data_IF_914379175208
#
_entry.id   IF_914379175208
#
_cell.length_a   1.000
_cell.length_b   1.000
_cell.length_c   1.000
_cell.angle_alpha   90.00
_cell.angle_beta   90.00
_cell.angle_gamma   90.00
#
_symmetry.space_group_name_H-M   'P 1'
#
loop_
_entity.id
_entity.type
_entity.pdbx_description
1 polymer ?
#
# COMPACT_ATOMS: atom_id res chain seq x y z
N UNK A 1 7.72 21.65 -37.46
CA UNK A 1 7.08 20.38 -36.40
C UNK A 1 7.93 20.57 -34.93
N UNK A 2 7.16 21.11 -34.10
CA UNK A 2 7.51 21.33 -32.74
C UNK A 2 6.92 20.32 -31.96
N UNK A 3 7.99 19.00 -31.50
CA UNK A 3 7.82 18.41 -30.83
C UNK A 3 7.34 18.57 -29.15
N UNK A 4 6.13 17.93 -29.26
CA UNK A 4 5.66 18.37 -28.10
C UNK A 4 6.32 17.52 -26.85
N UNK A 5 7.07 18.21 -25.87
CA UNK A 5 8.02 16.98 -25.27
C UNK A 5 7.32 17.35 -23.98
N UNK A 6 6.23 15.69 -23.95
CA UNK A 6 5.56 15.61 -22.78
C UNK A 6 6.47 15.50 -21.63
N UNK A 7 5.82 16.06 -20.69
CA UNK A 7 6.84 16.32 -19.53
C UNK A 7 5.79 15.63 -18.54
N UNK A 8 5.65 14.83 -18.17
CA UNK A 8 4.61 14.09 -16.98
C UNK A 8 5.05 14.65 -15.82
N UNK A 9 4.18 15.20 -14.59
CA UNK A 9 4.52 15.45 -13.11
C UNK A 9 3.23 14.69 -12.45
N UNK A 10 3.96 14.23 -11.24
CA UNK A 10 2.95 13.54 -10.39
C UNK A 10 3.59 13.66 -9.08
N UNK A 11 3.45 13.10 -7.91
CA UNK A 11 4.27 12.83 -6.61
C UNK A 11 3.76 11.90 -6.01
N UNK A 12 4.78 11.43 -5.41
CA UNK A 12 5.11 9.75 -4.90
C UNK A 12 5.75 9.86 -3.57
N UNK A 13 4.58 9.77 -2.55
CA UNK A 13 4.45 9.47 -1.01
C UNK A 13 5.00 11.44 -0.49
N UNK A 14 4.79 12.23 -1.47
CA UNK A 14 4.79 13.73 -1.24
C UNK A 14 6.22 14.23 -2.02
N UNK A 15 6.99 13.62 -2.63
CA UNK A 15 7.60 13.76 -3.24
C UNK A 15 7.50 14.06 -5.38
N UNK A 16 7.73 15.12 -5.42
CA UNK A 16 6.95 15.99 -6.97
C UNK A 16 8.44 15.35 -7.91
N UNK A 17 8.04 14.55 -8.98
CA UNK A 17 8.50 14.38 -10.01
C UNK A 17 7.95 14.62 -11.27
N UNK A 18 9.31 14.98 -11.96
CA UNK A 18 8.96 15.81 -13.58
C UNK A 18 9.89 14.86 -14.45
N UNK A 19 9.31 14.55 -15.26
CA UNK A 19 9.30 13.40 -16.48
C UNK A 19 9.55 13.39 -17.55
N UNK A 20 10.58 14.60 -18.61
CA UNK A 20 10.35 14.33 -19.67
C UNK A 20 10.90 13.73 -20.62
N UNK A 21 9.79 13.13 -21.46
CA UNK A 21 9.91 12.19 -22.21
C UNK A 21 10.20 10.57 -21.63
N UNK A 22 8.65 10.40 -21.10
CA UNK A 22 8.56 9.23 -20.74
C UNK A 22 7.99 8.35 -22.08
N UNK A 23 8.25 7.28 -21.86
CA UNK A 23 7.78 5.97 -22.63
C UNK A 23 6.32 5.84 -22.00
N UNK A 24 5.37 6.38 -22.84
CA UNK A 24 4.17 5.39 -22.65
C UNK A 24 3.47 3.68 -22.30
N UNK A 25 4.85 3.02 -22.24
CA UNK A 25 4.59 1.81 -22.24
C UNK A 25 5.24 1.89 -20.56
N UNK A 26 5.41 2.69 -19.66
CA UNK A 26 6.36 2.69 -18.75
C UNK A 26 5.28 2.40 -17.81
N UNK A 27 4.80 1.53 -17.04
CA UNK A 27 4.10 1.41 -15.89
C UNK A 27 4.27 1.81 -14.85
N UNK A 28 3.88 2.54 -13.90
CA UNK A 28 3.91 2.84 -12.73
C UNK A 28 5.02 2.04 -11.82
N UNK A 29 4.50 0.74 -11.21
CA UNK A 29 5.33 0.20 -10.83
C UNK A 29 7.00 -0.03 -11.64
N UNK A 30 7.11 -0.42 -12.64
CA UNK A 30 8.52 0.31 -12.82
C UNK A 30 9.16 1.29 -13.17
N UNK A 31 8.02 2.48 -13.50
CA UNK A 31 8.67 3.97 -12.92
C UNK A 31 9.30 3.82 -11.56
N UNK A 32 8.80 3.35 -10.36
CA UNK A 32 8.84 3.54 -9.12
C UNK A 32 10.24 2.75 -8.88
N UNK A 33 10.02 1.48 -9.27
CA UNK A 33 11.51 0.71 -9.02
C UNK A 33 12.68 1.13 -9.86
N UNK A 34 12.23 1.76 -10.95
CA UNK A 34 13.35 2.29 -11.66
C UNK A 34 14.21 3.68 -11.00
N UNK A 35 13.11 4.81 -10.63
CA UNK A 35 13.36 6.37 -10.57
C UNK A 35 13.27 6.59 -9.04
N UNK A 36 13.02 5.50 -8.13
CA UNK A 36 12.85 5.91 -6.71
C UNK A 36 13.77 4.71 -5.55
N UNK A 37 13.83 5.58 -4.69
CA UNK A 37 15.02 4.53 -3.81
C UNK A 37 14.10 3.64 -3.22
N UNK A 38 12.88 3.47 -3.32
CA UNK A 38 11.41 2.58 -2.82
C UNK A 38 11.38 0.80 -3.25
N UNK A 39 12.49 0.47 -3.39
CA UNK A 39 13.23 -1.01 -3.61
C UNK A 39 13.02 -2.43 -3.00
N UNK A 40 11.23 -1.97 -1.88
CA UNK A 40 10.86 -2.91 -1.45
C UNK A 40 11.14 -2.41 0.16
N UNK A 41 10.48 -2.05 1.09
CA UNK A 41 10.65 -2.52 2.44
C UNK A 41 10.36 -3.63 2.91
N UNK A 42 11.61 -4.19 2.76
CA UNK A 42 11.85 -5.81 3.33
C UNK A 42 12.17 -4.91 5.03
N UNK A 43 11.00 -5.37 6.35
CA UNK A 43 10.95 -5.18 7.69
C UNK A 43 9.80 -6.04 7.74
N UNK A 44 10.31 -7.51 8.65
CA UNK A 44 9.62 -8.56 8.86
C UNK A 44 9.04 -7.22 10.49
N UNK A 45 7.78 -6.75 10.86
CA UNK A 45 7.67 -6.73 12.13
C UNK A 45 7.84 -7.79 13.12
N UNK A 46 8.94 -8.55 14.20
CA UNK A 46 8.30 -8.88 14.78
C UNK A 46 7.71 -8.56 16.17
N UNK A 47 6.74 -9.12 16.41
CA UNK A 47 6.27 -9.73 18.09
C UNK A 47 4.89 -10.55 18.03
N UNK A 48 5.03 -11.62 17.98
CA UNK A 48 4.12 -12.84 17.84
C UNK A 48 3.50 -13.35 17.07
N UNK A 49 3.42 -12.26 15.94
CA UNK A 49 2.79 -12.81 14.55
C UNK A 49 3.44 -13.53 13.40
N UNK A 50 3.62 -14.20 12.81
CA UNK A 50 4.41 -14.56 11.72
C UNK A 50 3.75 -14.35 10.03
N UNK A 51 3.17 -13.41 10.12
CA UNK A 51 2.25 -12.77 9.04
C UNK A 51 3.07 -12.22 8.54
N UNK A 52 4.97 -12.19 8.09
CA UNK A 52 5.36 -12.11 7.04
C UNK A 52 6.93 -12.86 7.10
N UNK A 53 7.21 -13.90 6.21
CA UNK A 53 7.79 -14.15 5.88
C UNK A 53 8.73 -14.35 4.90
N UNK A 54 8.54 -14.70 3.67
CA UNK A 54 9.35 -13.90 2.44
C UNK A 54 9.34 -12.16 1.79
N UNK A 55 8.31 -11.48 3.02
CA UNK A 55 8.11 -10.12 2.82
C UNK A 55 7.36 -9.49 1.43
N UNK A 56 7.83 -10.31 0.14
CA UNK A 56 6.86 -9.11 -0.91
C UNK A 56 5.69 -8.95 -0.79
N UNK A 57 4.65 -9.75 -0.17
CA UNK A 57 3.18 -9.32 -0.32
C UNK A 57 2.75 -8.79 1.18
N UNK A 58 4.55 -8.11 2.11
CA UNK A 58 3.82 -7.38 2.86
C UNK A 58 3.52 -5.75 2.69
N UNK A 59 4.27 -4.89 1.95
CA UNK A 59 3.58 -3.82 1.78
C UNK A 59 2.43 -3.53 0.56
N UNK A 60 2.29 -4.81 0.07
CA UNK A 60 1.05 -4.40 -0.50
C UNK A 60 -0.38 -4.98 0.18
N UNK A 61 0.21 -5.58 1.82
CA UNK A 61 -0.71 -5.40 2.95
C UNK A 61 -1.25 -4.26 3.34
N UNK A 62 -0.03 -3.81 3.48
CA UNK A 62 -0.11 -2.54 4.71
C UNK A 62 -0.99 -1.68 4.09
N UNK A 63 -0.51 -1.75 2.67
CA UNK A 63 -0.97 -0.64 1.66
C UNK A 63 -2.15 -0.28 2.08
N UNK A 64 -2.64 -1.59 1.54
CA UNK A 64 -4.47 -1.81 1.60
C UNK A 64 -5.47 -1.71 2.97
N UNK A 65 -4.45 -2.13 4.14
CA UNK A 65 -4.87 -1.89 5.47
C UNK A 65 -4.92 -0.39 5.72
N UNK A 66 -3.94 0.16 5.47
CA UNK A 66 -3.96 1.82 5.16
C UNK A 66 -4.99 2.84 4.59
N UNK A 67 -5.21 2.08 3.10
CA UNK A 67 -6.25 2.61 2.64
C UNK A 67 -7.76 3.03 3.27
N UNK A 68 -7.53 1.37 4.08
CA UNK A 68 -9.18 1.07 4.71
C UNK A 68 -9.05 2.01 5.91
N UNK A 69 -7.96 1.92 6.49
CA UNK A 69 -8.03 3.10 7.84
C UNK A 69 -8.70 4.21 7.59
N UNK A 70 -7.85 5.13 6.12
CA UNK A 70 -8.62 6.16 6.29
C UNK A 70 -9.31 6.31 5.44
N UNK A 71 -10.36 5.56 5.04
CA UNK A 71 -11.65 5.28 4.69
C UNK A 71 -12.04 5.15 5.37
N UNK A 72 -12.00 4.32 6.57
CA UNK A 72 -12.95 4.43 7.78
C UNK A 72 -12.82 5.35 8.66
N UNK A 73 -11.67 6.60 8.61
CA UNK A 73 -12.05 7.12 9.06
C UNK A 73 -12.90 8.66 8.20
N UNK A 74 -12.68 9.10 7.44
CA UNK A 74 -13.00 9.62 6.63
C UNK A 74 -14.59 9.47 6.53
N UNK A 75 -15.36 7.97 6.88
CA UNK A 75 -16.77 7.92 7.38
C UNK A 75 -17.29 8.61 8.52
N UNK A 76 -18.13 9.67 8.25
CA UNK A 76 -18.81 9.85 9.53
C UNK A 76 -19.80 9.76 9.58
N UNK A 77 -20.36 8.26 9.27
CA UNK A 77 -21.58 8.54 9.56
C UNK A 77 -22.02 7.03 11.02
N UNK A 78 -20.39 6.39 10.98
CA UNK A 78 -20.49 5.67 12.29
C UNK A 78 -19.99 6.60 13.94
N UNK A 79 -20.60 5.81 14.98
CA UNK A 79 -20.41 6.39 16.07
C UNK A 79 -18.62 6.28 16.41
N UNK A 80 -18.15 7.94 17.15
CA UNK A 80 -16.65 7.60 17.23
C UNK A 80 -16.31 6.33 17.68
N UNK A 81 -15.01 5.95 17.32
CA UNK A 81 -14.71 4.70 18.13
C UNK A 81 -13.90 5.22 19.45
N UNK A 82 -13.99 3.67 20.67
CA UNK A 82 -13.24 4.62 21.70
C UNK A 82 -11.73 4.99 21.50
N UNK A 83 -11.06 5.91 22.67
CA UNK A 83 -9.91 5.92 22.16
C UNK A 83 -8.97 4.99 21.97
N UNK A 84 -8.11 4.94 20.86
CA UNK A 84 -7.09 4.12 21.02
C UNK A 84 -7.67 3.23 20.20
N UNK A 85 -8.67 3.18 19.42
CA UNK A 85 -9.33 1.87 18.19
C UNK A 85 -9.51 2.87 17.11
N UNK A 86 -9.18 2.57 16.03
CA UNK A 86 -10.13 3.07 14.81
C UNK A 86 -11.33 2.35 14.40
N UNK A 87 -12.26 3.35 13.56
CA UNK A 87 -13.09 2.99 12.86
C UNK A 87 -13.18 1.87 11.94
N UNK A 88 -12.09 1.15 11.56
CA UNK A 88 -11.89 -0.18 10.63
C UNK A 88 -12.46 -1.61 11.61
N UNK A 89 -13.34 -2.26 11.51
CA UNK A 89 -13.78 -3.56 12.10
C UNK A 89 -12.71 -4.65 11.28
N UNK A 90 -12.56 -5.86 12.23
CA UNK A 90 -11.72 -6.79 11.72
C UNK A 90 -12.38 -7.83 10.32
N UNK A 91 -13.59 -7.29 9.89
CA UNK A 91 -14.19 -7.54 8.82
C UNK A 91 -14.02 -6.79 7.31
N UNK A 92 -13.75 -5.61 7.96
CA UNK A 92 -13.37 -4.52 6.70
C UNK A 92 -11.75 -4.71 6.57
N UNK A 93 -10.96 -4.87 7.33
CA UNK A 93 -9.41 -5.72 7.43
C UNK A 93 -9.59 -6.44 6.34
N UNK A 94 -10.26 -7.87 7.07
CA UNK A 94 -10.11 -9.07 6.17
C UNK A 94 -10.46 -8.87 4.92
N UNK A 95 -11.67 -7.93 4.34
CA UNK A 95 -11.40 -7.62 3.14
C UNK A 95 -10.84 -6.83 2.40
N UNK A 96 -9.92 -5.65 3.27
CA UNK A 96 -8.76 -5.27 2.41
C UNK A 96 -7.68 -5.92 2.17
N UNK A 97 -7.35 -7.23 2.93
CA UNK A 97 -6.07 -7.81 2.65
C UNK A 97 -6.75 -9.29 1.97
N UNK A 98 -7.79 -9.71 1.12
CA UNK A 98 -8.23 -10.98 0.81
C UNK A 98 -7.75 -10.33 -0.79
N UNK A 99 -7.54 -8.89 -1.17
CA UNK A 99 -7.22 -8.76 -2.23
C UNK A 99 -5.23 -9.00 -3.04
N UNK A 100 -4.50 -9.31 -1.65
CA UNK A 100 -3.53 -9.29 -1.50
C UNK A 100 -2.93 -11.08 -1.65
N UNK A 101 -2.57 -11.48 -2.63
CA UNK A 101 -1.67 -13.19 -2.72
C UNK A 101 -0.95 -13.12 -1.38
N UNK A 102 -0.49 -14.02 -0.93
CA UNK A 102 -0.02 -14.46 0.10
C UNK A 102 0.35 -16.13 -0.04
N UNK A 103 1.80 -16.57 -0.54
CA UNK A 103 1.80 -18.16 -0.33
C UNK A 103 2.84 -18.74 0.48
N UNK A 104 2.97 -17.86 1.29
CA UNK A 104 4.25 -18.33 2.29
C UNK A 104 3.05 -18.41 4.11
N UNK A 105 2.21 -17.73 4.04
CA UNK A 105 2.10 -17.45 5.53
C UNK A 105 0.76 -18.15 5.41
N UNK A 106 0.03 -18.54 4.68
CA UNK A 106 -1.46 -19.83 4.92
C UNK A 106 -2.57 -18.42 5.60
N UNK A 107 -1.70 -17.26 4.93
CA UNK A 107 -3.29 -15.70 5.33
C UNK A 107 -3.75 -16.05 7.36
N UNK A 108 -3.30 -16.92 7.90
CA UNK A 108 -4.17 -16.93 8.94
C UNK A 108 -3.12 -15.95 10.30
N UNK A 109 -1.74 -16.03 9.77
CA UNK A 109 -1.48 -14.80 10.82
C UNK A 109 -1.28 -13.22 10.61
N UNK A 110 -1.93 -12.74 9.16
CA UNK A 110 -2.10 -12.10 9.09
C UNK A 110 -3.65 -11.39 8.99
N UNK A 111 -4.41 -12.61 9.18
CA UNK A 111 -6.03 -12.23 9.74
C UNK A 111 -5.87 -11.75 11.43
N UNK A 112 -4.86 -12.74 12.07
CA UNK A 112 -4.65 -12.96 13.28
C UNK A 112 -4.08 -11.39 13.83
N UNK A 113 -3.81 -10.61 12.74
CA UNK A 113 -3.13 -9.33 13.10
C UNK A 113 -4.17 -7.61 13.05
N UNK A 114 -5.54 -8.69 12.18
CA UNK A 114 -6.34 -7.34 12.09
C UNK A 114 -7.01 -7.47 13.25
#
# INVERSE_FOLDING_TARGET
MEGEQECLVFAVNGERFEVPNIDPSTTLPQFLRSHTRFKSVKLGCGDGFHASQCGFCTPGICMSLYSSLIDAENRTTRPAPLPGFSRLTASEAEKAIAGNLCQCTGYRPIADAC
#
